data_IF_463231858164
#
_entry.id   IF_463231858164
#
_cell.length_a   1.000
_cell.length_b   1.000
_cell.length_c   1.000
_cell.angle_alpha   90.00
_cell.angle_beta   90.00
_cell.angle_gamma   90.00
#
_symmetry.space_group_name_H-M   'P 1'
#
loop_
_entity.id
_entity.type
_entity.pdbx_description
1 polymer ?
#
# COMPACT_ATOMS: atom_id res chain seq x y z
N UNK A 1 -13.51 -2.24 -13.78
CA UNK A 1 -12.60 -3.32 -14.81
C UNK A 1 -13.32 -4.73 -14.96
N UNK A 2 -14.27 -5.01 -13.93
CA UNK A 2 -15.44 -5.94 -14.56
C UNK A 2 -16.00 -6.11 -15.33
N UNK A 3 -17.04 -4.90 -15.34
CA UNK A 3 -17.73 -4.38 -16.48
C UNK A 3 -17.27 -4.38 -18.45
N UNK A 4 -15.83 -3.78 -17.62
CA UNK A 4 -15.13 -3.73 -19.32
C UNK A 4 -14.94 -4.91 -20.25
N UNK A 5 -14.28 -6.14 -19.06
CA UNK A 5 -14.62 -7.74 -19.55
C UNK A 5 -15.64 -8.15 -19.62
N UNK A 6 -16.59 -7.98 -18.89
CA UNK A 6 -18.21 -8.71 -19.37
C UNK A 6 -18.13 -7.82 -20.93
N UNK A 7 -18.58 -6.50 -20.96
CA UNK A 7 -18.44 -5.79 -22.24
C UNK A 7 -17.61 -6.69 -23.14
N UNK A 8 -16.23 -6.77 -23.16
CA UNK A 8 -15.65 -7.94 -24.04
C UNK A 8 -15.83 -9.24 -24.33
N UNK A 9 -15.90 -9.89 -23.42
CA UNK A 9 -16.58 -11.22 -22.95
C UNK A 9 -17.94 -11.22 -24.28
N UNK A 10 -18.92 -10.48 -23.79
CA UNK A 10 -20.21 -10.67 -24.59
C UNK A 10 -19.78 -10.29 -26.11
N UNK A 11 -18.95 -9.31 -26.23
CA UNK A 11 -18.92 -9.00 -27.88
C UNK A 11 -18.55 -9.72 -28.81
N UNK A 12 -17.00 -10.71 -27.99
CA UNK A 12 -16.27 -11.15 -28.43
C UNK A 12 -17.40 -13.03 -28.81
N UNK A 13 -17.71 -13.18 -27.96
CA UNK A 13 -18.83 -14.43 -27.93
C UNK A 13 -20.09 -14.04 -28.75
N UNK A 14 -20.49 -12.61 -29.45
CA UNK A 14 -21.97 -12.50 -30.00
C UNK A 14 -20.99 -12.80 -31.31
N UNK A 15 -19.88 -11.73 -31.61
CA UNK A 15 -19.15 -12.27 -33.22
C UNK A 15 -18.75 -13.48 -33.51
N UNK A 16 -18.06 -13.94 -32.30
CA UNK A 16 -17.60 -15.79 -32.46
C UNK A 16 -19.30 -16.24 -33.25
N UNK A 17 -20.23 -16.26 -32.81
CA UNK A 17 -21.25 -16.94 -33.27
C UNK A 17 -21.78 -16.05 -34.42
N UNK A 18 -21.54 -15.07 -34.59
CA UNK A 18 -21.60 -14.26 -36.18
C UNK A 18 -21.09 -14.83 -37.05
N UNK A 19 -19.98 -15.74 -36.68
CA UNK A 19 -18.91 -16.12 -37.53
C UNK A 19 -18.88 -17.98 -37.39
N UNK A 20 -19.92 -18.30 -37.28
CA UNK A 20 -20.70 -19.55 -37.47
C UNK A 20 -19.32 -20.65 -37.09
N UNK A 21 -18.74 -20.13 -36.00
CA UNK A 21 -17.65 -21.21 -35.35
C UNK A 21 -18.68 -22.13 -34.24
N UNK A 22 -18.24 -23.45 -34.30
CA UNK A 22 -18.48 -24.46 -33.22
C UNK A 22 -18.59 -23.53 -31.96
N UNK A 23 -19.81 -23.89 -31.23
CA UNK A 23 -20.15 -23.59 -30.08
C UNK A 23 -19.12 -23.79 -28.97
N UNK A 24 -18.81 -24.67 -28.70
CA UNK A 24 -17.48 -25.17 -28.01
C UNK A 24 -16.29 -24.17 -28.38
N UNK A 25 -15.28 -24.10 -29.24
CA UNK A 25 -14.50 -23.18 -29.97
C UNK A 25 -14.68 -21.66 -29.37
N UNK A 26 -15.85 -21.26 -29.29
CA UNK A 26 -16.25 -20.07 -29.36
C UNK A 26 -16.62 -19.48 -27.80
N UNK A 27 -16.47 -20.70 -26.70
CA UNK A 27 -16.96 -20.46 -25.25
C UNK A 27 -15.36 -20.30 -24.69
N UNK A 28 -14.08 -21.57 -25.66
CA UNK A 28 -13.14 -21.53 -24.74
C UNK A 28 -12.45 -20.48 -25.34
N UNK A 29 -12.16 -19.88 -26.48
CA UNK A 29 -11.78 -18.57 -26.65
C UNK A 29 -12.49 -17.40 -25.51
N UNK A 30 -13.20 -17.20 -25.58
CA UNK A 30 -14.05 -16.07 -24.90
C UNK A 30 -13.36 -16.31 -23.44
N UNK A 31 -13.28 -17.44 -22.58
CA UNK A 31 -12.92 -17.91 -21.62
C UNK A 31 -10.92 -17.21 -21.37
N UNK A 32 -10.30 -17.98 -22.28
CA UNK A 32 -9.18 -17.56 -22.85
C UNK A 32 -9.05 -15.93 -22.45
N UNK A 33 -9.50 -15.21 -23.54
CA UNK A 33 -9.29 -13.77 -23.22
C UNK A 33 -10.01 -13.27 -22.31
N UNK A 34 -10.73 -13.20 -21.02
CA UNK A 34 -11.35 -12.98 -20.02
C UNK A 34 -10.26 -13.56 -19.22
N UNK A 35 -9.82 -14.34 -19.10
CA UNK A 35 -8.66 -14.95 -17.86
C UNK A 35 -7.30 -14.07 -18.50
N UNK A 36 -7.14 -13.97 -19.77
CA UNK A 36 -5.72 -13.34 -20.17
C UNK A 36 -6.08 -11.74 -19.90
N UNK A 37 -6.80 -11.41 -19.92
CA UNK A 37 -7.59 -10.05 -19.56
C UNK A 37 -6.86 -9.06 -18.16
N UNK A 38 -7.51 -10.72 -17.34
CA UNK A 38 -7.35 -10.04 -15.79
C UNK A 38 -6.02 -9.59 -15.37
N UNK A 39 -5.04 -8.25 -14.79
CA UNK A 39 -4.39 -7.96 -14.65
C UNK A 39 -3.73 -8.22 -13.05
N UNK A 40 -4.00 -9.55 -12.83
CA UNK A 40 -3.79 -10.53 -11.58
C UNK A 40 -2.26 -10.25 -11.05
N UNK A 41 -1.00 -9.99 -12.16
CA UNK A 41 0.08 -10.21 -12.20
C UNK A 41 0.97 -8.68 -11.51
N UNK A 42 0.01 -7.59 -11.49
CA UNK A 42 0.58 -6.44 -11.17
C UNK A 42 0.46 -6.35 -9.28
N UNK A 43 -0.65 -6.22 -9.20
CA UNK A 43 -1.05 -6.38 -7.37
C UNK A 43 -0.16 -7.66 -6.53
N UNK A 44 0.44 -8.59 -7.31
CA UNK A 44 1.18 -9.54 -6.81
C UNK A 44 2.55 -8.84 -6.48
N UNK A 45 3.12 -8.56 -8.25
CA UNK A 45 4.72 -7.93 -7.83
C UNK A 45 4.85 -6.66 -7.13
N UNK A 46 3.70 -5.74 -7.17
CA UNK A 46 3.69 -4.64 -5.85
C UNK A 46 4.01 -4.92 -4.64
N UNK A 47 2.99 -6.16 -4.31
CA UNK A 47 3.05 -7.07 -2.71
C UNK A 47 4.44 -7.36 -2.48
N UNK A 48 5.10 -8.12 -3.32
CA UNK A 48 6.45 -8.70 -3.21
C UNK A 48 7.40 -7.73 -3.09
N UNK A 49 7.40 -6.32 -4.16
CA UNK A 49 8.34 -5.64 -3.86
C UNK A 49 7.98 -4.42 -2.77
N UNK A 50 7.25 -4.53 -1.75
CA UNK A 50 6.49 -3.80 -0.51
C UNK A 50 7.24 -4.75 0.65
N UNK A 51 7.03 -5.87 0.35
CA UNK A 51 7.57 -6.72 1.49
C UNK A 51 8.73 -7.02 1.26
N UNK A 52 9.89 -7.22 0.66
CA UNK A 52 10.76 -6.72 0.51
C UNK A 52 11.73 -5.50 0.99
N UNK A 53 10.90 -4.64 0.99
CA UNK A 53 11.49 -2.97 1.01
C UNK A 53 11.12 -3.50 2.63
N UNK A 54 10.19 -3.63 2.96
CA UNK A 54 9.27 -4.10 4.29
C UNK A 54 10.51 -4.68 5.38
N UNK A 55 11.00 -5.74 4.22
CA UNK A 55 11.76 -6.81 5.38
C UNK A 55 13.08 -6.31 5.84
N UNK A 56 13.74 -5.17 4.91
CA UNK A 56 15.19 -4.28 4.70
C UNK A 56 14.82 -3.37 5.75
N UNK A 57 13.98 -2.63 5.86
CA UNK A 57 13.49 -1.85 6.91
C UNK A 57 13.12 -2.65 8.32
N UNK A 58 12.63 -3.61 8.48
CA UNK A 58 12.73 -4.16 9.65
C UNK A 58 14.37 -4.85 9.99
N UNK A 59 15.32 -5.18 9.57
CA UNK A 59 16.63 -5.23 9.57
C UNK A 59 17.66 -3.94 9.94
N UNK A 60 16.70 -2.29 9.90
CA UNK A 60 17.33 -1.53 10.51
C UNK A 60 16.38 -1.08 11.83
N UNK A 61 15.57 -2.00 12.06
CA UNK A 61 14.80 -2.23 13.90
C UNK A 61 13.79 -1.55 13.52
N UNK A 62 13.14 -0.48 12.27
CA UNK A 62 11.60 -0.33 11.91
C UNK A 62 10.69 -1.34 11.72
N UNK A 63 9.39 -1.25 12.57
CA UNK A 63 8.75 -2.35 12.22
C UNK A 63 7.36 -2.06 11.76
N UNK A 64 6.96 -2.78 10.04
CA UNK A 64 6.25 -2.23 9.34
C UNK A 64 4.96 -3.27 9.53
N UNK A 65 3.96 -3.09 10.14
CA UNK A 65 2.69 -3.90 10.35
C UNK A 65 1.76 -3.69 9.13
N UNK A 66 1.60 -3.17 8.18
CA UNK A 66 0.89 -3.16 7.09
C UNK A 66 1.87 -2.61 6.11
N UNK A 67 1.63 -3.83 4.75
CA UNK A 67 2.84 -3.06 3.36
C UNK A 67 1.89 -1.63 2.82
N UNK A 68 0.41 -1.91 3.06
CA UNK A 68 0.08 -0.18 2.62
C UNK A 68 0.63 1.11 3.20
N UNK A 69 1.00 0.96 4.00
CA UNK A 69 1.50 2.00 5.01
C UNK A 69 3.05 2.19 4.55
N UNK A 70 3.99 1.27 3.61
CA UNK A 70 4.95 1.68 3.26
C UNK A 70 4.41 2.53 1.63
N UNK A 71 3.38 2.06 0.81
CA UNK A 71 3.20 2.74 -0.26
C UNK A 71 2.55 3.95 0.11
N UNK A 72 1.99 4.58 1.00
CA UNK A 72 1.70 5.59 1.53
C UNK A 72 2.74 6.73 2.21
N UNK A 73 3.70 6.21 2.60
CA UNK A 73 5.32 6.61 3.32
C UNK A 73 5.86 7.13 2.03
N UNK A 74 5.67 6.77 1.02
CA UNK A 74 6.42 6.37 -0.14
C UNK A 74 6.05 7.84 -1.02
N UNK A 75 4.40 8.13 -0.61
CA UNK A 75 3.96 9.15 -1.52
C UNK A 75 3.68 10.26 -0.64
N UNK A 76 4.09 10.38 0.19
CA UNK A 76 3.43 11.43 1.26
C UNK A 76 4.54 12.91 0.79
N UNK A 77 3.92 13.93 1.16
CA UNK A 77 4.55 15.23 0.55
C UNK A 77 4.82 15.75 1.76
N UNK A 78 3.86 15.46 2.98
CA UNK A 78 4.10 16.11 4.25
C UNK A 78 4.36 15.21 5.85
N UNK A 79 4.99 15.26 6.07
CA UNK A 79 5.02 14.57 7.74
C UNK A 79 4.82 15.41 8.35
N UNK A 80 4.04 14.99 9.83
CA UNK A 80 3.62 15.27 11.09
C UNK A 80 4.31 14.58 11.45
N UNK A 81 5.65 15.58 12.62
CA UNK A 81 5.83 14.67 13.30
C UNK A 81 5.69 15.26 14.74
N UNK A 82 5.81 14.56 15.99
CA UNK A 82 5.20 15.00 17.59
C UNK A 82 6.65 15.56 18.06
N UNK A 83 6.53 16.76 18.88
CA UNK A 83 7.29 17.52 18.77
C UNK A 83 8.05 16.33 20.37
N UNK A 84 7.03 15.91 21.20
CA UNK A 84 7.65 15.47 22.81
C UNK A 84 7.84 14.08 22.54
N UNK A 85 8.48 13.37 22.50
CA UNK A 85 9.41 12.41 22.34
C UNK A 85 9.65 11.29 20.88
N UNK A 86 9.14 12.35 20.15
CA UNK A 86 9.31 12.15 18.70
C UNK A 86 10.92 12.75 18.12
N UNK A 87 10.52 13.69 18.32
CA UNK A 87 11.53 15.14 17.75
C UNK A 87 12.56 15.45 19.03
N UNK A 88 12.16 15.43 20.13
CA UNK A 88 12.74 15.15 21.77
C UNK A 88 12.76 14.39 22.35
N UNK A 89 13.68 14.14 22.62
CA UNK A 89 14.09 12.26 23.50
C UNK A 89 13.52 12.12 24.89
N UNK A 90 12.22 13.10 25.13
CA UNK A 90 11.49 12.86 26.43
C UNK A 90 12.31 13.59 27.71
N UNK A 91 13.49 13.71 27.52
CA UNK A 91 14.01 14.82 28.41
C UNK A 91 13.58 15.96 28.03
N UNK A 92 12.94 16.30 29.46
CA UNK A 92 13.02 17.68 29.77
C UNK A 92 13.80 17.68 30.91
N UNK A 93 15.06 18.41 30.75
CA UNK A 93 15.90 19.06 31.52
C UNK A 93 15.07 19.56 32.50
N UNK A 94 15.13 19.43 33.85
CA UNK A 94 14.43 19.62 34.86
C UNK A 94 14.82 21.57 34.85
N UNK A 95 13.85 22.40 34.39
CA UNK A 95 14.03 23.71 34.37
C UNK A 95 14.68 24.06 35.69
N UNK A 96 15.77 24.77 35.67
CA UNK A 96 16.46 25.19 36.83
C UNK A 96 15.40 25.55 37.97
N UNK A 97 15.58 23.88 39.03
CA UNK A 97 15.03 24.82 40.29
C UNK A 97 15.61 26.20 40.45
N UNK A 98 14.84 27.33 40.49
CA UNK A 98 15.76 29.06 41.04
C UNK A 98 16.19 28.22 42.16
N UNK A 99 17.50 28.01 42.61
CA UNK A 99 17.94 27.96 43.83
C UNK A 99 17.97 29.61 44.44
N UNK A 100 16.85 30.24 44.72
CA UNK A 100 17.53 31.34 45.42
C UNK A 100 17.58 30.68 46.64
N UNK A 101 19.06 30.67 47.32
CA UNK A 101 19.65 30.85 47.96
C UNK A 101 19.13 32.48 48.58
N UNK A 102 18.48 31.89 50.38
CA UNK A 102 18.32 33.37 50.80
C UNK A 102 17.56 34.05 51.33
N UNK A 103 16.58 33.76 52.10
CA UNK A 103 15.96 34.82 52.80
C UNK A 103 15.22 33.85 54.14
N UNK A 104 16.28 33.69 55.27
CA UNK A 104 15.45 33.89 56.64
C UNK A 104 14.48 34.83 56.62
N UNK A 105 13.47 34.41 57.60
CA UNK A 105 12.65 35.08 57.82
C UNK A 105 12.30 34.21 59.29
N UNK A 106 12.47 34.97 60.10
CA UNK A 106 12.08 34.83 61.70
C UNK A 106 10.28 34.52 61.73
#
# INVERSE_FOLDING_TARGET
MTRIMLCIVVVVLVANLLLHRPIVDSLLFSLALAVGLTPELLPAIIRVTLARGARTMSKSGVIVRRLDAMENLGSMDVLCTDKTGTLTGGRHPPRQLCRRAGRRLT
#
